data_IF_181548088900
#
_entry.id   IF_181548088900
#
_cell.length_a   1.000
_cell.length_b   1.000
_cell.length_c   1.000
_cell.angle_alpha   90.00
_cell.angle_beta   90.00
_cell.angle_gamma   90.00
#
_symmetry.space_group_name_H-M   'P 1'
#
loop_
_entity.id
_entity.type
_entity.pdbx_description
1 polymer ?
#
# COMPACT_ATOMS: atom_id res chain seq x y z
N UNK A 1 6.83 7.83 -9.45
CA UNK A 1 6.60 6.49 -9.35
C UNK A 1 5.48 5.68 -9.70
N UNK A 2 5.38 4.71 -10.52
CA UNK A 2 4.67 4.19 -11.12
C UNK A 2 4.36 3.38 -9.82
N UNK A 3 2.96 3.25 -9.90
CA UNK A 3 1.71 2.67 -8.85
C UNK A 3 0.51 2.06 -9.56
N UNK A 4 0.00 0.73 -9.20
CA UNK A 4 -1.23 0.15 -9.37
C UNK A 4 -2.33 0.50 -8.18
N UNK A 5 -3.27 1.31 -8.84
CA UNK A 5 -4.42 1.59 -8.55
C UNK A 5 -5.70 0.13 -8.86
N UNK A 6 -5.46 -0.66 -7.41
CA UNK A 6 -6.90 -1.44 -7.32
C UNK A 6 -8.37 -0.83 -7.30
N UNK A 7 -9.24 -1.59 -8.67
CA UNK A 7 -10.68 -0.94 -8.58
C UNK A 7 -11.12 -2.12 -8.58
N UNK A 8 -12.97 -2.30 -8.33
CA UNK A 8 -13.75 -2.70 -8.49
C UNK A 8 -13.88 -3.72 -9.80
N UNK A 9 -14.40 -4.77 -9.60
CA UNK A 9 -14.52 -5.49 -10.78
C UNK A 9 -13.14 -6.19 -11.39
N UNK A 10 -12.48 -6.36 -10.47
CA UNK A 10 -11.12 -6.65 -11.08
C UNK A 10 -10.34 -6.31 -12.00
N UNK A 11 -10.26 -4.93 -11.63
CA UNK A 11 -9.56 -3.67 -12.71
C UNK A 11 -8.51 -3.66 -11.74
N UNK A 12 -7.64 -3.10 -12.67
CA UNK A 12 -6.24 -2.13 -11.86
C UNK A 12 -6.15 -0.74 -13.02
N UNK A 13 -5.70 0.13 -12.64
CA UNK A 13 -5.21 1.11 -13.08
C UNK A 13 -3.55 1.68 -13.11
N UNK A 14 -2.76 1.44 -14.24
CA UNK A 14 -1.27 2.07 -13.45
C UNK A 14 -1.43 3.54 -13.82
N UNK A 15 -0.53 4.31 -12.93
CA UNK A 15 -0.38 5.70 -12.66
C UNK A 15 0.87 6.58 -12.20
N UNK A 16 1.21 7.24 -12.94
CA UNK A 16 2.25 7.91 -12.16
C UNK A 16 2.08 8.88 -10.83
N UNK A 17 2.92 9.31 -9.96
CA UNK A 17 2.52 9.18 -8.63
C UNK A 17 3.67 9.96 -8.33
N UNK A 18 3.57 11.46 -7.25
CA UNK A 18 4.86 11.88 -6.83
C UNK A 18 5.37 10.64 -5.48
N UNK A 19 6.81 10.46 -5.51
CA UNK A 19 7.28 9.40 -4.45
C UNK A 19 7.24 10.64 -2.83
N UNK A 20 5.89 9.89 -2.39
CA UNK A 20 5.86 10.41 -0.92
C UNK A 20 6.71 10.89 0.30
N UNK A 21 6.46 11.92 0.82
CA UNK A 21 7.63 12.51 1.66
C UNK A 21 7.15 12.16 3.00
N UNK A 22 8.14 11.46 4.12
CA UNK A 22 8.47 11.13 4.97
C UNK A 22 8.24 12.63 5.90
N UNK A 23 7.12 12.19 7.57
CA UNK A 23 7.84 12.69 8.22
C UNK A 23 8.86 12.06 9.92
N UNK A 24 8.94 12.97 10.79
CA UNK A 24 9.78 12.60 11.59
C UNK A 24 9.88 11.02 12.21
N UNK A 25 8.94 10.42 12.03
CA UNK A 25 8.41 9.07 12.56
C UNK A 25 7.68 8.07 11.83
N UNK A 26 8.16 8.19 10.34
CA UNK A 26 7.96 6.97 9.16
C UNK A 26 9.22 7.08 8.34
N UNK A 27 9.40 6.09 7.78
CA UNK A 27 10.18 4.79 7.19
C UNK A 27 9.43 5.16 5.13
N UNK A 28 10.49 5.35 4.30
CA UNK A 28 9.92 4.88 3.22
C UNK A 28 11.01 3.87 2.61
N UNK A 29 9.87 3.05 2.24
CA UNK A 29 10.47 1.71 1.72
C UNK A 29 10.32 1.93 -0.33
N UNK A 30 11.33 1.55 -0.54
CA UNK A 30 11.32 0.97 -2.03
C UNK A 30 11.28 -0.80 -2.36
N UNK A 31 10.09 -0.51 -1.98
CA UNK A 31 9.17 -2.00 -2.59
C UNK A 31 10.17 -2.73 -3.58
N UNK A 32 10.45 -3.91 -3.17
CA UNK A 32 11.56 -4.78 -4.74
C UNK A 32 10.69 -5.65 -4.95
N UNK A 33 9.73 -6.94 -4.17
CA UNK A 33 8.86 -7.36 -4.38
C UNK A 33 7.53 -6.85 -4.02
N UNK A 34 6.14 -7.01 -3.72
CA UNK A 34 4.55 -6.77 -3.36
C UNK A 34 4.36 -8.17 -3.51
N UNK A 35 3.59 -9.28 -2.62
CA UNK A 35 3.06 -10.05 -2.61
C UNK A 35 1.52 -9.48 -2.65
N UNK A 36 0.73 -10.55 -4.06
CA UNK A 36 -0.99 -10.14 -4.40
C UNK A 36 -1.47 -10.88 -3.80
N UNK A 37 -2.64 -10.72 -3.22
CA UNK A 37 -3.37 -11.35 -1.93
C UNK A 37 -5.45 -11.11 -2.96
N UNK A 38 -5.87 -12.06 -2.92
CA UNK A 38 -7.05 -12.22 -3.32
C UNK A 38 -7.63 -10.72 -2.66
N UNK A 39 -7.97 -10.60 -1.55
CA UNK A 39 -8.32 -9.17 -0.55
C UNK A 39 -8.00 -7.96 -1.08
N UNK A 40 -6.72 -7.86 -2.03
CA UNK A 40 -6.49 -6.79 -3.28
C UNK A 40 -7.68 -6.26 -4.21
N UNK A 41 -8.41 -7.21 -4.40
CA UNK A 41 -9.49 -6.95 -5.39
C UNK A 41 -10.87 -7.51 -4.91
N UNK A 42 -10.91 -8.15 -3.60
CA UNK A 42 -12.28 -7.85 -3.24
C UNK A 42 -12.66 -7.67 -1.99
N UNK A 43 -11.50 -5.81 -1.63
CA UNK A 43 -12.09 -5.21 -0.54
C UNK A 43 -12.69 -3.75 -1.60
N UNK A 44 -11.86 -3.37 -3.02
CA UNK A 44 -12.34 -2.85 -3.98
C UNK A 44 -14.07 -2.99 -4.03
N UNK A 45 -14.58 -4.59 -4.40
CA UNK A 45 -15.56 -4.90 -4.61
C UNK A 45 -16.58 -4.76 -3.33
N UNK A 46 -16.20 -4.95 -2.52
CA UNK A 46 -17.13 -4.77 -0.34
C UNK A 46 -16.90 -3.38 -0.71
N UNK A 47 -15.99 -2.57 -1.34
CA UNK A 47 -16.27 -1.47 -1.13
C UNK A 47 -17.60 -0.44 -1.47
N UNK A 48 -17.57 -1.14 -2.64
CA UNK A 48 -19.15 -0.92 -3.91
C UNK A 48 -20.84 -2.15 -3.17
N UNK A 49 -19.87 -2.74 -2.58
CA UNK A 49 -21.11 -3.14 -1.62
C UNK A 49 -22.11 -2.12 -1.42
N UNK A 50 -23.32 -2.05 -1.48
CA UNK A 50 -24.00 -1.82 -0.20
C UNK A 50 -24.27 -2.15 1.03
N UNK A 51 -24.30 -2.91 1.31
CA UNK A 51 -24.56 -3.73 2.71
C UNK A 51 -23.36 -3.01 3.63
N UNK A 52 -24.19 -2.36 4.94
CA UNK A 52 -23.36 -1.30 6.06
C UNK A 52 -22.69 -1.77 6.85
N UNK A 53 -21.87 -2.96 7.00
CA UNK A 53 -20.29 -2.53 7.66
C UNK A 53 -19.20 -2.02 6.17
N UNK A 54 -19.45 -2.95 5.36
CA UNK A 54 -18.27 -2.81 4.38
C UNK A 54 -18.35 -1.91 3.56
N UNK A 55 -19.70 -0.64 3.18
CA UNK A 55 -19.50 0.09 2.84
C UNK A 55 -19.51 1.72 3.87
N UNK A 56 -19.45 1.79 4.39
CA UNK A 56 -18.71 2.61 5.20
C UNK A 56 -17.20 2.55 5.82
N UNK A 57 -16.72 0.91 6.29
CA UNK A 57 -15.68 0.93 6.85
C UNK A 57 -14.42 0.79 5.75
N UNK A 58 -14.70 0.90 4.02
CA UNK A 58 -13.98 0.70 3.04
C UNK A 58 -14.07 1.97 2.30
N UNK A 59 -15.36 3.01 2.59
CA UNK A 59 -15.48 4.40 1.79
C UNK A 59 -14.67 4.60 0.65
N UNK A 60 -13.56 5.07 1.27
CA UNK A 60 -12.23 5.47 1.29
C UNK A 60 -11.59 4.70 -0.67
N UNK A 61 -11.66 3.31 -0.01
CA UNK A 61 -11.38 2.52 -1.17
C UNK A 61 -11.95 2.38 -2.64
N UNK A 62 -13.58 2.79 -2.22
CA UNK A 62 -14.48 2.81 -3.83
C UNK A 62 -13.59 3.51 -4.98
N UNK A 63 -12.83 4.78 -4.19
CA UNK A 63 -12.58 5.73 -5.30
C UNK A 63 -10.92 4.82 -5.86
N UNK A 64 -10.48 3.78 -5.85
CA UNK A 64 -9.40 3.12 -5.99
C UNK A 64 -8.16 2.87 -5.09
N UNK A 65 -7.27 1.95 -4.78
CA UNK A 65 -6.34 2.14 -3.93
C UNK A 65 -5.13 1.35 -4.23
N UNK A 66 -3.86 1.82 -3.75
CA UNK A 66 -2.62 1.06 -4.50
C UNK A 66 -2.50 -0.04 -2.92
N UNK A 67 -2.96 -0.95 -3.49
CA UNK A 67 -3.09 -2.55 -2.76
C UNK A 67 -1.75 -3.25 -3.26
N UNK A 68 -1.58 -4.49 -2.12
CA UNK A 68 -0.33 -5.32 -1.93
C UNK A 68 0.22 -5.03 -0.76
N UNK A 69 -0.17 -4.38 0.23
CA UNK A 69 0.40 -4.14 1.88
C UNK A 69 1.64 -5.63 2.34
N UNK A 70 1.69 -6.49 2.01
CA UNK A 70 2.62 -7.94 1.92
C UNK A 70 4.13 -7.49 0.55
N UNK A 71 4.58 -6.60 1.44
CA UNK A 71 5.98 -6.17 0.87
C UNK A 71 7.15 -6.70 1.31
N UNK A 72 8.05 -6.39 0.47
CA UNK A 72 9.58 -6.59 0.72
C UNK A 72 10.43 -5.65 0.20
N UNK A 73 11.61 -5.28 0.55
CA UNK A 73 11.71 -3.86 0.31
C UNK A 73 13.13 -3.23 0.83
N UNK A 74 13.71 -2.29 0.31
CA UNK A 74 14.98 -1.39 0.81
C UNK A 74 14.43 -0.38 1.68
N UNK A 75 14.99 -0.13 2.94
CA UNK A 75 14.66 1.07 3.56
C UNK A 75 15.40 2.57 2.40
N UNK A 76 14.41 3.54 2.07
CA UNK A 76 15.44 4.41 1.54
C UNK A 76 15.31 5.77 2.03
N UNK A 77 14.65 6.27 2.71
CA UNK A 77 14.48 7.45 3.88
C UNK A 77 14.10 6.89 5.11
N UNK A 78 14.37 7.40 6.19
CA UNK A 78 14.09 6.98 7.44
C UNK A 78 13.48 8.99 8.58
N UNK A 79 12.86 9.04 9.10
CA UNK A 79 12.38 10.04 9.84
C UNK A 79 13.41 10.31 10.87
N UNK A 80 13.63 11.36 11.62
CA UNK A 80 14.37 11.28 12.81
C UNK A 80 14.46 10.85 14.09
N UNK A 81 13.14 10.46 14.39
CA UNK A 81 12.57 9.43 15.27
C UNK A 81 12.59 8.29 15.17
N UNK A 82 13.07 7.67 13.85
CA UNK A 82 12.73 6.22 13.72
C UNK A 82 14.71 5.76 13.95
N UNK A 83 14.44 4.78 15.02
CA UNK A 83 15.62 3.94 15.98
C UNK A 83 16.09 2.67 15.49
N UNK A 84 15.36 1.66 14.75
CA UNK A 84 15.37 0.43 14.73
C UNK A 84 15.59 0.04 12.64
N UNK A 85 15.19 1.10 12.07
CA UNK A 85 15.57 1.53 10.75
C UNK A 85 16.51 2.17 10.31
N UNK A 86 17.49 1.97 9.23
CA UNK A 86 18.82 2.43 8.83
C UNK A 86 18.23 2.59 7.47
N UNK A 87 18.57 3.72 6.52
CA UNK A 87 18.98 3.58 4.98
C UNK A 87 19.86 2.43 4.80
N UNK A 88 19.58 1.54 3.87
CA UNK A 88 20.23 0.53 3.92
C UNK A 88 20.15 -0.84 4.32
N UNK A 89 19.17 -0.85 5.09
CA UNK A 89 18.56 -2.62 5.80
C UNK A 89 17.60 -2.34 4.62
N UNK A 90 17.77 -4.42 3.93
CA UNK A 90 17.04 -5.28 3.46
C UNK A 90 15.99 -4.99 4.11
N UNK A 91 14.52 -4.96 4.48
CA UNK A 91 13.30 -5.75 5.27
C UNK A 91 13.42 -7.21 4.58
N UNK A 92 13.47 -8.65 5.40
CA UNK A 92 12.77 -9.62 5.16
C UNK A 92 11.93 -9.79 5.42
N UNK A 93 10.86 -10.26 5.58
CA UNK A 93 9.41 -10.19 5.60
C UNK A 93 9.43 -11.27 6.19
N UNK A 94 9.65 -11.45 8.13
CA UNK A 94 9.48 -12.63 8.71
C UNK A 94 7.72 -12.94 8.46
N UNK A 95 7.54 -13.97 8.18
CA UNK A 95 6.31 -14.78 8.09
C UNK A 95 5.66 -14.75 9.44
#
# INVERSE_FOLDING_TARGET
MKEIINLHDCRTKLIESAIPEINDDQVLIRVVVSGSNPKDWKVPDLAHSEEKPYFERYEKVREGVNQGDDIAGVVEKVGKNVVEFQVSLSLKSQC
#
